data_IF_861359984374
#
_entry.id   IF_861359984374
#
_cell.length_a   1.000
_cell.length_b   1.000
_cell.length_c   1.000
_cell.angle_alpha   90.00
_cell.angle_beta   90.00
_cell.angle_gamma   90.00
#
_symmetry.space_group_name_H-M   'P 1'
#
loop_
_entity.id
_entity.type
_entity.pdbx_description
1 polymer ?
#
# COMPACT_ATOMS: atom_id res chain seq x y z
N UNK A 1 -27.88 8.89 15.56
CA UNK A 1 -27.88 7.16 16.38
C UNK A 1 -26.08 7.04 17.00
N UNK A 2 -25.96 6.37 18.36
CA UNK A 2 -24.84 6.03 18.62
C UNK A 2 -23.98 5.04 17.79
N UNK A 3 -22.81 5.49 17.25
CA UNK A 3 -22.31 4.46 16.77
C UNK A 3 -21.11 3.90 17.74
N UNK A 4 -21.44 2.00 17.74
CA UNK A 4 -20.45 1.44 18.53
C UNK A 4 -19.40 0.83 17.61
N UNK A 5 -18.11 0.58 18.55
CA UNK A 5 -16.99 0.21 17.71
C UNK A 5 -16.98 -1.85 18.13
N UNK A 6 -16.56 -2.16 17.37
CA UNK A 6 -16.17 -3.41 18.01
C UNK A 6 -14.72 -3.51 18.41
N UNK A 7 -14.25 -4.57 19.37
CA UNK A 7 -13.05 -4.37 19.51
C UNK A 7 -12.36 -5.78 18.62
N UNK A 8 -11.12 -5.48 18.63
CA UNK A 8 -10.50 -6.88 17.66
C UNK A 8 -10.88 -8.02 17.54
N UNK A 9 -11.40 -8.29 19.19
CA UNK A 9 -11.43 -9.62 19.47
C UNK A 9 -12.84 -10.42 19.13
N UNK A 10 -13.70 -9.51 18.84
CA UNK A 10 -15.30 -9.29 18.97
C UNK A 10 -15.30 -9.19 16.74
N UNK A 11 -14.41 -8.40 16.34
CA UNK A 11 -13.99 -8.91 14.97
C UNK A 11 -13.66 -10.01 14.27
N UNK A 12 -12.61 -10.54 15.05
CA UNK A 12 -12.01 -11.97 14.77
C UNK A 12 -13.26 -12.68 14.97
N UNK A 13 -14.10 -12.83 16.09
CA UNK A 13 -15.39 -13.81 16.19
C UNK A 13 -16.02 -13.82 15.46
N UNK A 14 -16.63 -12.54 14.95
CA UNK A 14 -17.55 -12.22 13.39
C UNK A 14 -16.70 -13.10 12.30
N UNK A 15 -15.79 -12.80 11.77
CA UNK A 15 -15.10 -13.37 10.90
C UNK A 15 -15.44 -14.89 11.14
N UNK A 16 -14.95 -15.93 12.28
CA UNK A 16 -15.10 -17.16 12.25
C UNK A 16 -16.88 -17.52 11.97
N UNK A 17 -17.31 -16.91 12.76
CA UNK A 17 -18.82 -17.04 12.32
C UNK A 17 -19.23 -17.16 11.12
N UNK A 18 -18.60 -16.15 10.18
CA UNK A 18 -19.12 -15.91 8.72
C UNK A 18 -18.51 -17.74 8.33
N UNK A 19 -17.71 -17.47 8.42
CA UNK A 19 -16.92 -19.10 7.99
C UNK A 19 -17.34 -20.02 8.38
N UNK A 20 -18.46 -20.50 9.68
CA UNK A 20 -18.96 -21.29 9.80
C UNK A 20 -20.49 -21.05 9.10
N UNK A 21 -20.97 -20.10 8.64
CA UNK A 21 -22.17 -20.18 7.79
C UNK A 21 -21.68 -20.45 5.74
N UNK A 22 -20.31 -20.69 5.55
CA UNK A 22 -20.05 -20.40 4.49
C UNK A 22 -19.69 -19.50 3.55
N UNK A 23 -19.70 -18.44 4.19
CA UNK A 23 -19.30 -16.96 3.48
C UNK A 23 -18.03 -16.40 3.84
N UNK A 24 -17.46 -16.95 3.00
CA UNK A 24 -15.81 -16.99 2.23
C UNK A 24 -15.63 -15.41 1.60
N UNK A 25 -14.45 -14.61 2.67
CA UNK A 25 -14.48 -13.21 1.59
C UNK A 25 -13.05 -13.44 0.77
N UNK A 26 -13.37 -12.67 0.03
CA UNK A 26 -11.93 -13.37 -1.09
C UNK A 26 -10.93 -12.10 -0.69
N UNK A 27 -11.14 -11.04 0.08
CA UNK A 27 -9.87 -10.29 0.71
C UNK A 27 -8.96 -11.31 1.82
N UNK A 28 -9.24 -12.29 2.29
CA UNK A 28 -8.85 -13.10 3.06
C UNK A 28 -8.00 -14.30 2.61
N UNK A 29 -7.98 -14.06 1.16
CA UNK A 29 -7.71 -15.05 0.65
C UNK A 29 -6.12 -15.22 -0.10
N UNK A 30 -4.91 -15.75 -0.16
CA UNK A 30 -3.98 -15.45 -0.63
C UNK A 30 -4.05 -14.89 -1.64
N UNK A 31 -4.11 -15.28 -2.59
CA UNK A 31 -4.46 -14.19 -4.00
C UNK A 31 -4.80 -12.85 -3.67
N UNK A 32 -5.01 -12.26 -2.59
CA UNK A 32 -5.54 -10.69 -2.19
C UNK A 32 -4.61 -10.51 -0.98
N UNK A 33 -3.75 -11.03 -0.15
CA UNK A 33 -3.09 -10.98 0.79
C UNK A 33 -2.04 -9.44 0.67
N UNK A 34 -1.69 -9.17 0.01
CA UNK A 34 -0.98 -8.09 -0.82
C UNK A 34 -1.43 -7.18 -1.87
N UNK A 35 -2.54 -7.00 -1.58
CA UNK A 35 -3.73 -6.35 -3.00
C UNK A 35 -3.80 -4.70 -1.81
N UNK A 36 -2.91 -3.84 -2.47
CA UNK A 36 -2.70 -2.71 -1.82
C UNK A 36 -4.38 -2.24 -3.13
N UNK A 37 -5.76 -2.19 -2.53
CA UNK A 37 -6.67 -1.53 -3.18
C UNK A 37 -6.84 -0.36 -4.04
N UNK A 38 -5.44 0.08 -3.87
CA UNK A 38 -5.20 1.47 -5.45
C UNK A 38 -4.21 1.05 -5.92
N UNK A 39 -3.24 0.22 -5.75
CA UNK A 39 -2.38 -0.17 -7.01
C UNK A 39 -2.20 -1.61 -7.71
N UNK A 40 -3.41 -2.33 -7.26
CA UNK A 40 -3.42 -3.98 -8.10
C UNK A 40 -4.04 -3.35 -8.91
N UNK A 41 -3.47 -4.07 -10.43
CA UNK A 41 -4.47 -3.96 -11.66
C UNK A 41 -5.31 -5.26 -11.73
N UNK A 42 -5.67 -6.15 -11.15
CA UNK A 42 -6.10 -7.57 -11.10
C UNK A 42 -7.77 -7.36 -11.67
N UNK A 43 -8.28 -5.65 -11.02
CA UNK A 43 -9.64 -5.60 -11.40
C UNK A 43 -9.81 -4.69 -13.05
N UNK A 44 -8.57 -4.42 -13.25
CA UNK A 44 -8.84 -3.36 -14.70
C UNK A 44 -9.24 -3.72 -15.75
N UNK A 45 -8.57 -4.78 -16.07
CA UNK A 45 -9.79 -5.65 -16.99
C UNK A 45 -10.81 -6.28 -17.34
N UNK A 46 -11.85 -6.30 -15.86
CA UNK A 46 -13.00 -6.58 -15.41
C UNK A 46 -13.69 -5.48 -15.59
N UNK A 47 -12.91 -4.24 -15.38
CA UNK A 47 -13.58 -2.73 -15.52
C UNK A 47 -13.78 -2.46 -17.22
N UNK A 48 -12.90 -2.87 -17.49
CA UNK A 48 -13.40 -2.92 -19.35
C UNK A 48 -14.32 -3.48 -19.80
N UNK A 49 -14.19 -4.71 -19.38
CA UNK A 49 -15.68 -5.84 -19.41
C UNK A 49 -16.92 -5.73 -19.27
N UNK A 50 -16.94 -5.13 -17.89
CA UNK A 50 -18.05 -4.11 -17.07
C UNK A 50 -18.55 -2.65 -17.86
N UNK A 51 -17.81 -2.50 -18.68
CA UNK A 51 -17.70 -0.91 -19.62
C UNK A 51 -17.70 0.45 -18.41
N UNK A 52 -17.13 0.20 -17.78
CA UNK A 52 -16.67 0.87 -16.77
C UNK A 52 -15.45 2.37 -17.68
N UNK A 53 -16.73 3.77 -17.48
CA UNK A 53 -15.31 4.47 -18.11
C UNK A 53 -14.96 5.67 -17.09
N UNK A 54 -13.43 6.12 -17.25
CA UNK A 54 -12.80 6.88 -16.23
C UNK A 54 -13.91 8.33 -17.31
N UNK A 55 -14.76 8.90 -16.14
CA UNK A 55 -15.26 9.86 -16.61
C UNK A 55 -14.95 11.36 -16.17
N UNK A 56 -14.28 11.50 -14.80
CA UNK A 56 -14.41 12.18 -13.58
C UNK A 56 -12.91 13.16 -13.40
N UNK A 57 -11.87 12.21 -13.72
CA UNK A 57 -10.41 12.69 -13.93
C UNK A 57 -9.71 12.28 -14.85
N UNK A 58 -9.08 13.35 -15.89
CA UNK A 58 -7.85 12.91 -17.00
C UNK A 58 -7.14 11.22 -16.33
N UNK A 59 -6.41 10.49 -17.67
CA UNK A 59 -5.84 9.72 -17.16
C UNK A 59 -4.77 10.21 -16.69
N UNK A 60 -3.74 9.74 -15.95
CA UNK A 60 -2.42 9.83 -15.03
C UNK A 60 -1.61 9.65 -16.43
N UNK A 61 -0.55 10.65 -16.62
CA UNK A 61 0.77 10.44 -17.99
C UNK A 61 0.99 8.45 -17.95
N UNK A 62 1.74 7.95 -18.85
CA UNK A 62 2.25 6.77 -18.62
C UNK A 62 3.49 6.49 -17.72
N UNK A 63 3.23 5.58 -17.09
CA UNK A 63 4.29 5.44 -16.39
C UNK A 63 5.64 5.35 -17.01
N UNK A 64 6.68 6.12 -16.28
CA UNK A 64 7.53 5.97 -17.38
C UNK A 64 8.27 4.65 -17.40
N UNK A 65 8.83 4.04 -18.78
CA UNK A 65 9.52 2.61 -18.89
C UNK A 65 9.84 2.39 -17.32
N UNK A 66 9.55 1.44 -16.52
CA UNK A 66 10.46 0.66 -15.60
C UNK A 66 12.12 0.86 -16.48
N UNK A 67 12.49 1.80 -15.75
CA UNK A 67 14.07 1.90 -16.05
C UNK A 67 14.54 0.37 -15.36
N UNK A 68 14.65 -0.11 -16.59
CA UNK A 68 15.74 -1.62 -16.22
C UNK A 68 16.94 -1.29 -15.37
N UNK A 69 16.75 -1.81 -14.03
CA UNK A 69 17.26 -1.82 -13.14
C UNK A 69 17.63 -0.41 -12.96
N UNK A 70 17.11 0.41 -12.56
CA UNK A 70 17.86 2.27 -12.64
C UNK A 70 19.32 1.57 -11.98
N UNK A 71 20.69 1.31 -12.63
CA UNK A 71 21.85 1.55 -12.46
C UNK A 71 22.13 3.02 -11.09
N UNK A 72 22.27 3.27 -9.91
CA UNK A 72 22.06 4.12 -9.43
C UNK A 72 22.78 5.08 -9.68
N UNK A 73 21.93 6.16 -10.42
CA UNK A 73 21.63 7.63 -10.84
C UNK A 73 22.09 8.52 -9.83
N UNK A 74 22.32 8.10 -8.88
CA UNK A 74 23.05 8.58 -7.60
C UNK A 74 24.69 8.55 -8.26
N UNK A 75 25.53 9.38 -8.47
CA UNK A 75 26.93 10.08 -8.54
C UNK A 75 26.99 10.07 -7.23
N UNK A 76 28.20 9.10 -6.97
CA UNK A 76 28.60 8.59 -5.32
C UNK A 76 28.25 10.30 -4.65
N UNK A 77 27.21 9.94 -3.99
CA UNK A 77 26.43 10.64 -2.54
C UNK A 77 27.73 10.12 -1.65
N UNK A 78 28.60 10.98 -1.12
CA UNK A 78 29.67 10.64 -0.04
C UNK A 78 28.68 9.99 1.19
N UNK A 79 28.44 8.67 1.15
CA UNK A 79 27.67 8.62 2.35
C UNK A 79 28.43 8.76 3.01
N UNK A 80 29.21 8.69 3.58
CA UNK A 80 30.44 8.94 4.69
C UNK A 80 30.02 10.48 5.05
N UNK A 81 30.48 11.54 4.25
CA UNK A 81 29.37 12.49 4.82
C UNK A 81 28.33 12.73 5.45
N UNK A 82 27.16 12.42 4.41
CA UNK A 82 25.61 12.22 4.67
C UNK A 82 25.64 11.56 6.11
N UNK A 83 26.23 10.47 6.77
CA UNK A 83 26.59 9.73 8.17
C UNK A 83 26.54 10.68 9.08
N UNK A 84 27.56 11.57 8.75
CA UNK A 84 28.82 12.41 9.49
C UNK A 84 27.84 13.61 9.68
N UNK A 85 26.95 14.38 9.06
CA UNK A 85 25.96 15.32 8.97
C UNK A 85 24.98 14.48 9.75
N UNK A 86 24.06 13.88 9.55
CA UNK A 86 23.33 12.96 10.22
C UNK A 86 23.70 13.00 12.02
N UNK A 87 24.61 12.24 12.25
CA UNK A 87 25.27 11.79 13.59
C UNK A 87 25.57 13.54 14.49
N UNK A 88 26.01 14.47 13.80
CA UNK A 88 26.03 15.55 14.23
C UNK A 88 24.96 16.40 14.86
N UNK A 89 23.96 16.14 13.72
CA UNK A 89 22.25 17.15 14.20
C UNK A 89 22.17 15.92 15.42
N UNK A 90 22.27 14.33 15.37
CA UNK A 90 21.49 13.81 16.49
C UNK A 90 22.28 14.28 18.44
N UNK A 91 23.99 13.96 17.89
CA UNK A 91 24.04 14.39 19.22
C UNK A 91 24.03 15.72 19.80
N UNK A 92 24.00 16.52 18.64
CA UNK A 92 23.13 18.19 18.95
C UNK A 92 22.03 18.15 20.02
N UNK A 93 20.98 17.37 19.45
CA UNK A 93 19.61 17.31 19.73
C UNK A 93 19.69 16.51 21.27
N UNK A 94 20.91 15.24 21.19
CA UNK A 94 20.66 15.18 22.35
C UNK A 94 21.44 15.78 23.89
N UNK A 95 21.98 16.72 23.32
CA UNK A 95 22.74 17.35 24.17
C UNK A 95 22.07 18.87 24.70
N UNK A 96 20.69 18.63 24.52
CA UNK A 96 19.77 20.23 24.58
C UNK A 96 18.78 19.17 25.59
#
# INVERSE_FOLDING_TARGET
GRINYFTQDKERELLELKDKWGFTDPRNTKEYENCDICANDIFRDSWEEAGVERRAFDAPPPMRPTAAAASSAGGPVDQESLIQEITSRVVAALRK
#
